data_IF_628689277480
#
_entry.id   IF_628689277480
#
_cell.length_a   1.000
_cell.length_b   1.000
_cell.length_c   1.000
_cell.angle_alpha   90.00
_cell.angle_beta   90.00
_cell.angle_gamma   90.00
#
_symmetry.space_group_name_H-M   'P 1'
#
loop_
_entity.id
_entity.type
_entity.pdbx_description
1 polymer ?
#
# COMPACT_ATOMS: atom_id res chain seq x y z
N UNK A 1 -44.58 61.88 16.47
CA UNK A 1 -44.45 61.53 15.11
C UNK A 1 -42.70 61.12 15.26
N UNK A 2 -41.81 61.53 15.55
CA UNK A 2 -40.64 61.00 15.50
C UNK A 2 -40.28 59.52 15.87
N UNK A 3 -40.76 59.45 17.64
CA UNK A 3 -40.11 58.42 18.59
C UNK A 3 -40.69 56.89 18.13
N UNK A 4 -41.97 57.59 16.83
CA UNK A 4 -42.85 56.33 16.42
C UNK A 4 -41.91 55.51 15.16
N UNK A 5 -41.27 56.05 14.79
CA UNK A 5 -40.33 55.90 13.13
C UNK A 5 -39.11 54.86 13.78
N UNK A 6 -38.79 55.33 15.17
CA UNK A 6 -37.47 54.33 15.91
C UNK A 6 -37.30 53.38 15.95
N UNK A 7 -38.50 53.01 16.42
CA UNK A 7 -39.33 51.59 16.71
C UNK A 7 -39.26 50.71 16.56
N UNK A 8 -39.74 50.70 15.17
CA UNK A 8 -39.40 49.93 14.14
C UNK A 8 -38.40 49.62 13.33
N UNK A 9 -37.37 50.68 13.17
CA UNK A 9 -36.09 50.43 12.85
C UNK A 9 -35.32 50.07 13.29
N UNK A 10 -34.94 50.33 14.86
CA UNK A 10 -34.65 49.46 15.73
C UNK A 10 -34.82 47.93 15.50
N UNK A 11 -35.84 47.39 15.54
CA UNK A 11 -36.80 46.19 15.39
C UNK A 11 -35.97 45.28 14.20
N UNK A 12 -36.22 46.29 13.11
CA UNK A 12 -35.18 45.57 11.59
C UNK A 12 -33.93 45.46 11.78
N UNK A 13 -33.31 46.43 12.38
CA UNK A 13 -31.49 46.43 12.32
C UNK A 13 -31.51 44.99 13.36
N UNK A 14 -32.14 44.64 14.52
CA UNK A 14 -32.31 43.86 15.19
C UNK A 14 -32.17 42.48 14.56
N UNK A 15 -33.39 42.42 13.41
CA UNK A 15 -33.30 41.33 12.85
C UNK A 15 -32.48 41.00 11.71
N UNK A 16 -31.47 41.77 11.12
CA UNK A 16 -30.78 42.17 10.08
C UNK A 16 -29.63 41.55 10.84
N UNK A 17 -29.61 42.30 11.92
CA UNK A 17 -28.38 41.88 12.90
C UNK A 17 -28.27 40.28 13.31
N UNK A 18 -29.22 40.15 13.92
CA UNK A 18 -29.49 38.20 13.82
C UNK A 18 -29.43 37.56 13.22
N UNK A 19 -29.66 37.94 11.79
CA UNK A 19 -29.86 37.07 10.28
C UNK A 19 -28.37 37.43 10.03
N UNK A 20 -27.55 37.99 9.72
CA UNK A 20 -26.46 38.51 9.38
C UNK A 20 -25.59 37.11 10.23
N UNK A 21 -25.46 37.29 11.85
CA UNK A 21 -25.06 36.74 13.12
C UNK A 21 -25.01 35.15 12.57
N UNK A 22 -26.53 35.00 12.01
CA UNK A 22 -26.64 33.34 12.31
C UNK A 22 -26.42 33.14 10.67
N UNK A 23 -26.47 33.79 9.63
CA UNK A 23 -25.50 33.36 8.47
C UNK A 23 -24.08 33.42 8.48
N UNK A 24 -23.33 33.90 9.47
CA UNK A 24 -21.55 33.82 9.27
C UNK A 24 -21.36 32.81 10.37
N UNK A 25 -22.12 32.44 11.49
CA UNK A 25 -22.20 31.15 12.12
C UNK A 25 -22.64 29.93 11.53
N UNK A 26 -23.41 29.67 11.17
CA UNK A 26 -23.48 28.86 9.82
C UNK A 26 -22.27 28.39 8.92
N UNK A 27 -22.28 29.55 8.50
CA UNK A 27 -21.23 29.46 7.19
C UNK A 27 -19.86 28.81 7.97
N UNK A 28 -19.21 29.09 9.25
CA UNK A 28 -18.09 29.31 9.95
C UNK A 28 -18.37 27.50 10.37
N UNK A 29 -19.51 27.10 10.71
CA UNK A 29 -19.73 25.98 11.16
C UNK A 29 -19.65 25.00 9.45
N UNK A 30 -20.34 25.07 8.48
CA UNK A 30 -20.33 24.72 7.16
C UNK A 30 -18.87 24.45 6.67
N UNK A 31 -17.98 26.02 6.86
CA UNK A 31 -16.43 25.08 6.56
C UNK A 31 -15.82 24.62 7.62
N UNK A 32 -15.78 24.45 9.11
CA UNK A 32 -15.53 23.59 10.02
C UNK A 32 -16.04 21.91 9.72
N UNK A 33 -17.12 21.91 9.08
CA UNK A 33 -17.64 20.48 8.74
C UNK A 33 -16.71 20.00 7.23
N UNK A 34 -16.51 20.50 6.52
CA UNK A 34 -15.84 20.45 5.56
C UNK A 34 -14.64 19.85 5.41
N UNK A 35 -14.03 20.67 6.75
CA UNK A 35 -12.51 20.59 6.53
C UNK A 35 -12.41 19.06 7.77
N UNK A 36 -13.42 18.91 8.06
CA UNK A 36 -13.12 17.97 8.97
C UNK A 36 -13.29 16.31 7.95
N UNK A 37 -14.42 16.57 7.30
CA UNK A 37 -14.71 15.56 6.39
C UNK A 37 -13.48 15.23 5.48
N UNK A 38 -13.20 16.68 4.88
CA UNK A 38 -11.55 15.96 4.22
C UNK A 38 -10.24 15.47 4.90
N UNK A 39 -10.69 15.94 6.30
CA UNK A 39 -9.28 15.15 7.34
C UNK A 39 -9.62 13.59 7.39
N UNK A 40 -10.87 12.91 7.53
CA UNK A 40 -11.52 12.00 7.95
C UNK A 40 -11.24 10.75 5.97
N UNK A 41 -11.37 11.59 5.20
CA UNK A 41 -11.57 11.52 3.73
C UNK A 41 -9.69 10.97 3.50
N UNK A 42 -8.81 11.84 4.05
CA UNK A 42 -7.35 11.85 4.10
C UNK A 42 -7.09 10.48 4.80
N UNK A 43 -7.91 10.70 5.81
CA UNK A 43 -7.22 9.54 6.76
C UNK A 43 -7.71 7.84 6.41
N UNK A 44 -9.05 8.32 5.53
CA UNK A 44 -9.31 6.99 5.47
C UNK A 44 -8.20 6.32 3.78
N UNK A 45 -7.86 7.13 3.27
CA UNK A 45 -7.29 6.87 1.83
C UNK A 45 -5.57 6.49 2.08
N UNK A 46 -5.20 6.80 3.60
CA UNK A 46 -3.97 6.59 3.77
C UNK A 46 -4.19 5.35 4.11
N UNK A 47 -5.29 4.84 5.13
CA UNK A 47 -5.28 3.21 5.84
C UNK A 47 -5.51 2.31 4.56
N UNK A 48 -6.83 2.93 3.63
CA UNK A 48 -6.62 2.37 2.25
C UNK A 48 -5.62 1.96 1.62
N UNK A 49 -4.74 2.75 1.05
CA UNK A 49 -3.33 2.73 0.40
C UNK A 49 -2.48 1.72 1.57
N UNK A 50 -2.25 1.94 2.83
CA UNK A 50 -1.90 1.20 3.50
C UNK A 50 -2.00 -0.33 3.76
N UNK A 51 -3.74 -0.64 3.55
CA UNK A 51 -4.16 -2.01 3.32
C UNK A 51 -3.75 -2.60 2.43
N UNK A 52 -3.87 -1.48 1.04
CA UNK A 52 -3.44 -2.46 -0.68
C UNK A 52 -1.93 -2.74 -0.24
N UNK A 53 -1.26 -2.19 0.18
CA UNK A 53 0.07 -2.35 0.11
C UNK A 53 0.22 -3.52 1.01
N UNK A 54 -0.33 -3.53 2.11
CA UNK A 54 0.37 -4.48 3.01
C UNK A 54 -0.59 -6.12 2.58
N UNK A 55 -1.55 -6.19 1.71
CA UNK A 55 -2.22 -7.44 1.27
C UNK A 55 -0.96 -7.47 -0.38
N UNK A 56 -0.76 -6.77 -0.86
CA UNK A 56 0.47 -7.19 -1.97
C UNK A 56 2.07 -7.72 -1.96
N UNK A 57 2.57 -7.20 -0.54
CA UNK A 57 3.65 -7.72 0.41
C UNK A 57 2.99 -9.24 1.08
N UNK A 58 2.03 -9.75 1.51
CA UNK A 58 1.35 -10.56 1.08
C UNK A 58 1.78 -11.51 0.48
N UNK A 59 0.90 -11.34 -0.62
CA UNK A 59 0.43 -11.95 -1.61
C UNK A 59 1.88 -12.19 -2.61
N UNK A 60 3.23 -11.48 -2.69
CA UNK A 60 4.88 -11.36 -3.04
C UNK A 60 5.42 -12.74 -1.84
N UNK A 61 4.70 -12.63 -0.58
CA UNK A 61 5.71 -13.11 0.02
C UNK A 61 4.87 -14.92 0.32
N UNK A 62 3.89 -14.67 -0.51
CA UNK A 62 3.21 -16.29 -0.53
C UNK A 62 3.94 -17.02 -2.11
N UNK A 63 3.93 -15.94 -2.91
CA UNK A 63 4.55 -16.45 -4.18
C UNK A 63 5.84 -16.82 -4.00
N UNK A 64 6.47 -16.26 -3.10
CA UNK A 64 8.32 -16.23 -3.09
C UNK A 64 8.42 -17.61 -1.79
N UNK A 65 7.79 -17.67 -1.30
CA UNK A 65 7.74 -19.31 -0.20
C UNK A 65 7.34 -20.29 -1.71
N UNK A 66 6.33 -20.16 -2.13
CA UNK A 66 6.03 -21.46 -3.19
C UNK A 66 7.17 -21.70 -4.32
N UNK A 67 7.68 -20.39 -4.80
CA UNK A 67 9.14 -20.66 -5.83
C UNK A 67 10.31 -21.09 -4.80
N UNK A 68 10.72 -20.32 -3.26
CA UNK A 68 11.41 -21.41 -3.20
C UNK A 68 11.18 -23.19 -2.33
N UNK A 69 9.94 -23.20 -2.33
CA UNK A 69 9.75 -24.73 -1.95
C UNK A 69 9.85 -25.92 -3.46
N UNK A 70 9.96 -24.78 -4.71
CA UNK A 70 10.20 -25.35 -6.06
C UNK A 70 11.79 -25.52 -6.24
N UNK A 71 12.73 -24.31 -5.38
CA UNK A 71 13.82 -24.31 -5.80
C UNK A 71 14.60 -25.47 -4.60
N UNK A 72 13.96 -25.60 -4.02
CA UNK A 72 14.52 -27.01 -3.13
C UNK A 72 14.26 -28.64 -3.18
N UNK A 73 13.00 -28.57 -4.05
CA UNK A 73 12.98 -29.52 -4.76
C UNK A 73 13.48 -30.19 -6.65
N UNK A 74 14.51 -29.11 -7.04
CA UNK A 74 14.80 -29.11 -7.85
C UNK A 74 15.75 -30.50 -8.35
N UNK A 75 15.33 -30.97 -9.14
CA UNK A 75 16.16 -32.16 -9.54
C UNK A 75 17.72 -31.74 -9.91
N UNK A 76 18.49 -32.63 -9.80
CA UNK A 76 20.50 -32.76 -10.08
C UNK A 76 20.26 -32.24 -11.36
N UNK A 77 19.65 -33.62 -12.67
CA UNK A 77 20.41 -33.02 -13.57
C UNK A 77 18.89 -32.37 -14.09
N UNK A 78 19.27 -32.01 -15.04
CA UNK A 78 18.01 -30.93 -16.24
C UNK A 78 17.24 -31.67 -16.86
N UNK A 79 15.97 -31.44 -17.11
CA UNK A 79 15.30 -31.69 -18.01
C UNK A 79 14.54 -33.76 -17.36
N UNK A 80 14.68 -34.20 -16.15
CA UNK A 80 14.25 -35.28 -15.75
C UNK A 80 13.40 -35.36 -15.13
N UNK A 81 12.86 -33.95 -14.99
CA UNK A 81 11.00 -33.87 -14.05
C UNK A 81 10.43 -32.96 -14.95
N UNK A 82 9.81 -33.32 -15.75
CA UNK A 82 8.30 -32.70 -16.45
C UNK A 82 7.78 -32.00 -15.35
N UNK A 83 7.45 -32.66 -14.48
CA UNK A 83 5.91 -32.33 -13.20
C UNK A 83 6.97 -31.11 -12.64
N UNK A 84 8.19 -31.38 -11.86
CA UNK A 84 9.12 -29.94 -11.49
C UNK A 84 8.88 -29.00 -12.54
N UNK A 85 9.75 -28.86 -13.52
CA UNK A 85 9.14 -28.12 -14.54
C UNK A 85 7.88 -27.33 -14.77
N UNK A 86 6.85 -27.91 -14.86
CA UNK A 86 5.72 -27.63 -14.51
C UNK A 86 5.12 -26.60 -13.23
N UNK A 87 5.83 -27.11 -12.39
CA UNK A 87 5.82 -26.66 -11.15
C UNK A 87 6.13 -24.93 -10.70
N UNK A 88 7.72 -25.29 -11.58
CA UNK A 88 8.46 -24.31 -11.52
C UNK A 88 8.18 -22.96 -12.01
N UNK A 89 8.04 -23.75 -13.52
CA UNK A 89 7.26 -22.23 -14.52
C UNK A 89 5.76 -21.60 -13.57
N UNK A 90 5.07 -22.76 -13.22
CA UNK A 90 3.90 -21.91 -12.74
C UNK A 90 4.27 -20.79 -11.52
N UNK A 91 5.49 -21.76 -10.32
CA UNK A 91 5.49 -20.90 -9.18
C UNK A 91 5.94 -19.15 -9.84
N UNK A 92 7.16 -18.90 -10.52
CA UNK A 92 7.81 -18.17 -10.92
C UNK A 92 6.96 -17.34 -11.86
N UNK A 93 5.84 -17.89 -12.68
CA UNK A 93 4.79 -17.19 -12.94
C UNK A 93 4.41 -16.03 -12.14
N UNK A 94 3.77 -16.89 -11.38
CA UNK A 94 3.13 -16.05 -9.88
C UNK A 94 3.91 -15.00 -9.62
N UNK A 95 5.16 -15.65 -8.90
CA UNK A 95 5.89 -14.54 -8.41
C UNK A 95 6.14 -13.05 -9.00
N UNK A 96 6.60 -13.37 -10.75
CA UNK A 96 6.74 -12.18 -11.30
C UNK A 96 5.39 -11.22 -11.66
N UNK A 97 4.50 -11.98 -11.33
CA UNK A 97 3.00 -11.49 -11.28
C UNK A 97 2.69 -10.08 -9.69
N UNK A 98 3.11 -11.44 -8.65
CA UNK A 98 2.96 -10.48 -7.82
C UNK A 98 4.46 -9.37 -7.36
N UNK A 99 5.22 -9.82 -7.95
CA UNK A 99 6.52 -8.84 -8.06
C UNK A 99 6.21 -7.22 -8.67
N UNK A 100 5.43 -7.34 -9.55
CA UNK A 100 5.37 -6.50 -11.06
C UNK A 100 3.80 -5.39 -9.81
N UNK A 101 2.80 -6.53 -9.37
CA UNK A 101 1.58 -5.80 -8.83
C UNK A 101 2.05 -5.09 -7.09
N UNK A 102 2.95 -5.49 -6.75
CA UNK A 102 3.93 -5.29 -5.45
C UNK A 102 4.59 -3.79 -5.86
N UNK A 103 5.31 -3.63 -7.38
CA UNK A 103 5.82 -2.18 -7.70
C UNK A 103 5.25 -1.50 -8.38
N UNK A 104 3.77 -1.80 -8.28
CA UNK A 104 2.47 -1.05 -8.71
C UNK A 104 2.04 -0.26 -8.01
N UNK A 105 1.20 -0.38 -7.08
CA UNK A 105 0.60 -0.19 -5.62
C UNK A 105 1.38 0.04 -4.70
N UNK A 106 2.73 -0.46 -4.22
CA UNK A 106 3.56 -0.38 -2.95
C UNK A 106 4.19 1.01 -3.23
N UNK A 107 5.06 1.28 -2.14
CA UNK A 107 6.09 2.73 -1.81
C UNK A 107 7.31 1.79 -2.73
N UNK A 108 7.91 3.46 -3.36
CA UNK A 108 8.84 3.45 -4.50
C UNK A 108 10.17 2.85 -3.78
N UNK A 109 10.43 2.85 -2.20
CA UNK A 109 11.69 2.66 -1.76
C UNK A 109 11.31 0.61 -2.14
N UNK A 110 10.46 -0.23 -2.29
CA UNK A 110 10.54 -1.85 -2.14
C UNK A 110 10.62 -1.48 -3.27
N UNK A 111 11.21 -1.13 -4.41
CA UNK A 111 11.10 -1.56 -6.08
C UNK A 111 12.81 -3.03 -6.32
N UNK A 112 13.34 -1.94 -5.66
CA UNK A 112 14.74 -2.79 -6.29
C UNK A 112 14.64 -3.60 -5.13
N UNK A 113 14.47 -3.68 -3.96
CA UNK A 113 14.31 -5.34 -3.06
C UNK A 113 13.53 -5.97 -3.22
N UNK A 114 12.69 -5.66 -3.81
CA UNK A 114 11.59 -6.46 -4.45
C UNK A 114 12.22 -7.29 -5.78
N UNK A 115 12.23 -6.81 -6.67
CA UNK A 115 13.08 -6.94 -7.94
C UNK A 115 14.58 -8.21 -8.08
N UNK A 116 15.20 -7.78 -6.76
CA UNK A 116 16.46 -8.48 -6.39
C UNK A 116 16.12 -9.57 -5.63
N UNK A 117 15.11 -9.84 -4.60
CA UNK A 117 14.72 -11.13 -4.33
C UNK A 117 14.12 -12.21 -5.27
N UNK A 118 12.91 -11.42 -6.15
CA UNK A 118 12.48 -12.64 -6.70
C UNK A 118 13.45 -13.09 -8.18
N UNK A 119 14.88 -12.14 -8.25
CA UNK A 119 15.45 -12.13 -9.23
C UNK A 119 16.96 -13.25 -8.45
N UNK A 120 16.90 -13.33 -7.09
CA UNK A 120 17.55 -14.42 -6.31
C UNK A 120 17.06 -15.27 -6.24
N UNK A 121 15.80 -15.45 -6.04
CA UNK A 121 14.85 -16.43 -6.29
C UNK A 121 14.83 -17.45 -8.01
N UNK A 122 14.55 -16.52 -9.20
CA UNK A 122 14.59 -16.88 -10.48
C UNK A 122 16.06 -18.25 -10.34
N UNK A 123 17.05 -17.29 -10.23
CA UNK A 123 18.37 -18.24 -10.07
C UNK A 123 18.61 -19.49 -9.13
N UNK A 124 17.87 -19.08 -7.54
CA UNK A 124 18.02 -20.58 -7.18
C UNK A 124 16.90 -21.62 -7.94
N UNK A 125 15.83 -21.30 -8.53
CA UNK A 125 14.99 -22.11 -9.35
C UNK A 125 15.40 -22.64 -10.73
N UNK A 126 15.99 -21.83 -11.12
CA UNK A 126 16.41 -22.36 -12.72
C UNK A 126 18.29 -22.05 -12.83
N UNK A 127 19.05 -21.80 -12.30
CA UNK A 127 20.13 -21.89 -12.24
C UNK A 127 21.10 -22.53 -10.90
N UNK A 128 22.07 -23.28 -11.27
CA UNK A 128 23.08 -23.87 -9.83
C UNK A 128 23.44 -22.61 -9.33
N UNK A 129 23.44 -22.97 -8.00
CA UNK A 129 23.76 -21.79 -7.16
C UNK A 129 24.84 -21.64 -6.06
N UNK A 130 25.97 -22.93 -7.32
CA UNK A 130 27.02 -23.79 -6.05
C UNK A 130 26.74 -24.58 -5.39
N UNK A 131 27.31 -24.99 -4.50
CA UNK A 131 27.59 -25.54 -3.24
C UNK A 131 27.10 -24.67 -1.85
N UNK A 132 26.03 -23.89 -2.26
CA UNK A 132 25.36 -22.86 -0.89
C UNK A 132 23.91 -23.25 -1.25
N UNK A 133 23.52 -23.36 0.10
CA UNK A 133 21.69 -24.00 0.55
C UNK A 133 21.15 -22.78 0.24
N UNK A 134 19.56 -22.72 -0.42
CA UNK A 134 18.91 -22.28 -1.19
C UNK A 134 18.54 -20.74 -0.34
N UNK A 135 18.35 -21.49 1.10
CA UNK A 135 18.33 -20.25 2.04
C UNK A 135 19.63 -19.31 2.35
N UNK A 136 21.08 -19.86 1.93
CA UNK A 136 21.75 -19.02 2.52
C UNK A 136 21.83 -18.34 1.04
N UNK A 137 21.80 -18.55 0.00
CA UNK A 137 21.73 -17.81 -1.26
C UNK A 137 20.59 -16.47 -0.72
N UNK A 138 19.26 -16.82 -0.30
CA UNK A 138 18.39 -15.33 -0.49
C UNK A 138 18.48 -15.19 0.60
N UNK A 139 19.25 -15.16 2.02
CA UNK A 139 18.92 -14.55 3.18
C UNK A 139 19.36 -12.95 3.14
N UNK A 140 20.11 -12.43 2.52
CA UNK A 140 20.63 -11.04 2.41
C UNK A 140 19.58 -10.59 1.40
N UNK A 141 18.88 -10.97 0.54
CA UNK A 141 17.75 -10.63 -0.18
C UNK A 141 16.40 -10.03 0.34
N UNK A 142 15.98 -11.79 1.93
CA UNK A 142 14.79 -11.89 2.32
C UNK A 142 15.69 -10.70 3.46
N UNK A 143 16.40 -10.78 4.18
CA UNK A 143 16.52 -9.17 5.46
C UNK A 143 16.00 -8.08 4.72
N UNK A 144 16.75 -8.07 3.73
CA UNK A 144 16.77 -6.28 2.96
C UNK A 144 15.14 -6.24 2.27
N UNK A 145 14.35 -6.81 1.97
CA UNK A 145 13.32 -7.23 1.56
C UNK A 145 12.35 -6.78 2.80
N UNK A 146 12.48 -7.64 3.78
CA UNK A 146 11.65 -7.33 5.08
C UNK A 146 11.89 -6.23 5.80
N UNK A 147 12.97 -5.38 5.96
CA UNK A 147 13.62 -4.16 6.33
C UNK A 147 12.85 -3.34 5.71
N UNK A 148 12.59 -3.23 4.75
CA UNK A 148 12.20 -2.34 3.69
C UNK A 148 10.56 -2.34 4.03
N UNK A 149 10.23 -3.40 3.46
CA UNK A 149 8.82 -3.53 3.96
C UNK A 149 7.76 -2.81 5.22
N UNK A 150 9.25 -3.35 6.49
CA UNK A 150 8.54 -2.44 7.92
C UNK A 150 8.77 -1.64 7.31
N UNK A 151 9.39 -0.62 6.81
CA UNK A 151 9.83 0.68 6.91
C UNK A 151 9.18 1.21 6.38
N UNK A 152 8.66 0.86 4.85
CA UNK A 152 7.23 1.14 4.10
C UNK A 152 5.74 1.23 4.61
N UNK A 153 5.92 0.24 5.65
CA UNK A 153 4.19 0.48 6.53
C UNK A 153 4.28 1.34 7.37
N UNK A 154 5.60 2.16 7.42
CA UNK A 154 5.75 2.56 8.83
C UNK A 154 5.66 4.23 8.26
N UNK A 155 5.79 4.42 6.99
CA UNK A 155 5.91 5.95 6.22
C UNK A 155 4.25 6.41 5.86
N UNK A 156 3.59 5.70 6.40
CA UNK A 156 1.92 6.08 6.00
C UNK A 156 1.30 7.40 7.02
#
# INVERSE_FOLDING_TARGET
MATEVWAPLFSLAGVLLGGGLTALSQRATQRSAERLEERRQAVADREARRAEQLQAIKDFLACVQEAEGVAYRRPEEWGEDEAWLGAASAAMGRLWIAERHLVLVGHAGLHDPVRAYARALNQAVWREIGDVEVNEHLEEHKTLFMDTARASLAAF
#
